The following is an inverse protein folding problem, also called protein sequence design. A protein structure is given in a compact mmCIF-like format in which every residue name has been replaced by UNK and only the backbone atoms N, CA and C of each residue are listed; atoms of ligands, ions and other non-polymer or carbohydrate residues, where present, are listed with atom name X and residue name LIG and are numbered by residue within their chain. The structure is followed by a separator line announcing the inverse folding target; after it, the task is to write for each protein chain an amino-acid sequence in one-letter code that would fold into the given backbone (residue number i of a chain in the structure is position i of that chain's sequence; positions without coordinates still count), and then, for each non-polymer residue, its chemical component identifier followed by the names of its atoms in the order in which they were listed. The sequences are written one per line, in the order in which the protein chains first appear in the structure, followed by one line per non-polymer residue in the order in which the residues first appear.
data_IF_065266236998
#
_entry.id   IF_065266236998
#
_cell.length_a   1.000
_cell.length_b   1.000
_cell.length_c   1.000
_cell.angle_alpha   90.00
_cell.angle_beta   90.00
_cell.angle_gamma   90.00
#
_symmetry.space_group_name_H-M   'P 1'
#
loop_
_entity.id
_entity.type
_entity.pdbx_description
1 polymer ?
#
# COMPACT_ATOMS: atom_id res chain seq x y z
N UNK A 1 -11.20 -4.84 0.11
CA UNK A 1 -12.01 -3.30 0.12
C UNK A 1 -11.23 -2.52 0.94
N UNK A 2 -10.80 -2.45 2.19
CA UNK A 2 -10.34 -1.86 3.23
C UNK A 2 -9.24 -0.94 2.50
N UNK A 3 -8.20 -1.56 2.04
CA UNK A 3 -7.28 -1.16 1.21
C UNK A 3 -7.28 -0.64 0.09
N UNK A 4 -8.64 -0.58 -0.74
CA UNK A 4 -8.68 0.64 -1.82
C UNK A 4 -9.52 1.73 -1.02
N UNK A 5 -10.24 1.55 0.13
CA UNK A 5 -10.45 2.47 0.69
C UNK A 5 -9.68 3.42 1.35
N UNK A 6 -8.57 2.79 1.77
CA UNK A 6 -7.39 4.09 2.73
C UNK A 6 -6.71 4.20 1.50
N UNK A 7 -6.36 3.87 0.17
CA UNK A 7 -5.34 4.60 -0.85
C UNK A 7 -6.89 5.56 -1.25
N UNK A 8 -7.90 5.20 -1.52
CA UNK A 8 -8.92 6.19 -1.94
C UNK A 8 -8.89 7.54 -1.00
N UNK A 9 -9.07 7.40 0.32
CA UNK A 9 -9.26 8.63 0.81
C UNK A 9 -7.25 9.31 0.86
N UNK A 10 -6.79 8.63 0.65
CA UNK A 10 -5.22 9.56 0.90
C UNK A 10 -4.77 10.08 -0.44
N UNK A 11 -5.15 9.38 -1.26
CA UNK A 11 -5.14 10.06 -2.99
C UNK A 11 -6.29 11.19 -3.43
N UNK A 12 -7.03 10.80 -2.68
CA UNK A 12 -8.54 12.36 -2.83
C UNK A 12 -7.74 13.31 -1.91
N UNK A 13 -7.43 13.34 -0.70
CA UNK A 13 -7.02 14.05 0.32
C UNK A 13 -5.82 14.94 -0.71
N UNK A 14 -4.79 14.34 -1.34
CA UNK A 14 -3.69 15.01 -1.96
C UNK A 14 -4.18 15.89 -2.99
N UNK A 15 -5.26 15.14 -3.68
CA UNK A 15 -5.89 16.28 -5.05
C UNK A 15 -6.45 17.55 -4.30
N UNK A 16 -7.63 17.09 -3.75
CA UNK A 16 -8.16 18.40 -2.80
C UNK A 16 -7.63 19.34 -2.81
N UNK A 17 -8.42 20.65 -3.32
CA UNK A 17 -7.72 22.16 -3.83
C UNK A 17 -7.64 22.36 -2.02
N UNK A 18 -6.69 23.29 -1.64
CA UNK A 18 -6.73 23.79 -0.12
C UNK A 18 -8.45 24.79 0.19
N UNK A 19 -9.08 25.04 -0.64
CA UNK A 19 -10.09 26.14 -0.92
C UNK A 19 -11.38 25.24 -0.59
N UNK A 20 -11.16 23.63 0.07
CA UNK A 20 -12.01 22.43 0.62
C UNK A 20 -11.44 22.01 1.84
N UNK A 21 -11.03 22.44 2.58
CA UNK A 21 -10.10 22.35 3.90
C UNK A 21 -11.19 21.76 5.01
N UNK A 22 -12.22 22.12 5.13
CA UNK A 22 -13.21 21.26 5.69
C UNK A 22 -13.49 19.84 5.48
N UNK A 23 -13.79 19.96 4.51
CA UNK A 23 -13.97 18.67 3.38
C UNK A 23 -12.55 17.48 3.68
N UNK A 24 -11.29 18.57 3.82
CA UNK A 24 -10.21 17.65 3.80
C UNK A 24 -9.58 17.12 4.79
N UNK A 25 -10.10 18.21 5.54
CA UNK A 25 -10.47 17.20 7.18
C UNK A 25 -11.47 16.67 7.80
N UNK A 26 -12.10 16.22 7.10
CA UNK A 26 -13.37 14.92 7.10
C UNK A 26 -12.21 13.80 6.70
N UNK A 27 -11.68 13.94 5.30
CA UNK A 27 -10.83 12.89 5.17
C UNK A 27 -9.99 12.26 5.85
N UNK A 28 -9.39 13.53 6.00
CA UNK A 28 -8.17 12.98 7.18
C UNK A 28 -8.30 12.43 7.87
N UNK A 29 -9.71 12.93 9.23
CA UNK A 29 -10.15 12.03 9.67
C UNK A 29 -10.85 10.62 9.72
N UNK A 30 -11.33 10.09 8.34
CA UNK A 30 -11.42 9.27 7.81
C UNK A 30 -10.35 8.04 7.79
N UNK A 31 -9.41 8.75 7.49
CA UNK A 31 -8.02 8.09 7.03
C UNK A 31 -7.54 7.32 8.05
N UNK A 32 -7.51 8.46 8.72
CA UNK A 32 -6.66 8.01 10.62
C UNK A 32 -6.95 7.10 11.40
N UNK A 33 -8.40 7.30 11.32
CA UNK A 33 -9.66 6.27 12.23
C UNK A 33 -9.78 4.80 11.43
N UNK A 34 -9.53 4.97 10.17
CA UNK A 34 -9.49 3.38 9.72
C UNK A 34 -8.22 3.24 9.70
N UNK A 35 -6.79 3.50 9.18
CA UNK A 35 -5.35 2.97 9.49
C UNK A 35 -5.45 2.58 11.29
N UNK A 36 -6.07 3.34 12.06
CA UNK A 36 -5.74 2.95 13.40
C UNK A 36 -6.89 2.06 14.03
N UNK A 37 -7.76 2.04 13.17
CA UNK A 37 -8.64 0.86 13.73
C UNK A 37 -8.04 -0.73 12.64
N UNK A 38 -7.10 -0.72 11.91
CA UNK A 38 -6.32 -1.93 11.32
C UNK A 38 -5.12 -1.91 11.61
N UNK A 39 -3.98 -1.21 12.29
CA UNK A 39 -3.18 -1.59 13.09
C UNK A 39 -3.42 -2.78 14.27
N UNK A 40 -4.32 -2.83 14.97
CA UNK A 40 -3.82 -3.82 16.02
C UNK A 40 -4.16 -5.29 15.55
N UNK A 41 -4.46 -5.45 14.09
CA UNK A 41 -4.90 -6.56 13.16
C UNK A 41 -3.66 -7.19 12.69
N UNK A 42 -2.52 -6.13 12.18
CA UNK A 42 -1.05 -6.63 11.55
C UNK A 42 -0.17 -7.67 12.27
N UNK A 43 0.01 -8.16 11.50
CA UNK A 43 0.64 -9.65 11.85
C UNK A 43 2.35 -9.42 12.21
N UNK A 44 2.16 -9.79 13.87
CA UNK A 44 3.79 -9.26 14.18
C UNK A 44 4.43 -9.55 13.85
N UNK A 45 5.08 -10.58 12.88
CA UNK A 45 6.12 -11.22 12.09
C UNK A 45 6.23 -10.57 11.29
N UNK A 46 5.33 -10.30 10.54
CA UNK A 46 5.76 -10.38 9.14
C UNK A 46 4.90 -8.88 8.79
N UNK A 47 4.13 -8.14 9.84
CA UNK A 47 3.71 -6.67 9.05
C UNK A 47 2.78 -6.82 8.02
N UNK A 48 2.33 -7.84 7.91
CA UNK A 48 1.21 -8.15 6.56
C UNK A 48 0.05 -8.33 7.44
N UNK A 49 -1.46 -8.14 6.68
CA UNK A 49 -2.23 -8.23 6.88
C UNK A 49 -3.19 -9.97 6.52
N UNK A 50 -3.94 -10.60 7.58
CA UNK A 50 -4.58 -11.67 6.67
C UNK A 50 -5.83 -11.16 5.86
N UNK A 51 -6.27 -12.17 4.95
CA UNK A 51 -7.33 -11.78 3.70
C UNK A 51 -8.75 -11.57 4.43
N UNK A 52 -8.50 -11.93 5.59
CA UNK A 52 -9.97 -11.78 6.69
C UNK A 52 -9.50 -11.82 8.33
N UNK A 53 -8.79 -10.38 8.28
CA UNK A 53 -8.36 -9.54 8.97
C UNK A 53 -8.63 -10.15 11.01
N UNK A 54 -9.66 -10.35 11.39
CA UNK A 54 -10.05 -10.77 12.40
C UNK A 54 -9.93 -11.78 12.95
N UNK A 55 -9.77 -13.07 12.05
CA UNK A 55 -8.98 -14.13 12.12
C UNK A 55 -8.05 -14.99 11.32
N UNK A 56 -6.87 -14.21 11.89
CA UNK A 56 -5.51 -15.05 11.60
C UNK A 56 -5.42 -16.31 12.05
N UNK A 57 -6.06 -16.78 13.25
CA UNK A 57 -5.48 -18.14 13.80
C UNK A 57 -6.09 -19.33 12.86
N UNK A 58 -7.27 -18.74 11.95
CA UNK A 58 -8.23 -19.38 11.39
C UNK A 58 -7.89 -20.47 9.96
N UNK A 59 -7.51 -21.58 9.82
CA UNK A 59 -6.99 -22.50 8.48
C UNK A 59 -8.22 -21.93 7.95
N UNK A 60 -8.24 -22.18 6.31
CA UNK A 60 -6.92 -21.60 5.30
C UNK A 60 -6.95 -20.21 5.14
N UNK A 61 -7.18 -19.49 6.05
CA UNK A 61 -6.70 -17.83 6.02
C UNK A 61 -5.12 -17.82 5.43
N UNK A 62 -4.89 -16.49 5.15
CA UNK A 62 -3.50 -16.45 4.53
C UNK A 62 -3.25 -14.78 4.78
N UNK A 63 -1.89 -14.34 4.97
CA UNK A 63 -1.46 -12.88 4.76
C UNK A 63 -1.42 -12.43 3.32
N UNK A 64 -2.26 -11.79 2.83
CA UNK A 64 -2.92 -11.54 1.84
C UNK A 64 -1.99 -10.24 1.09
N UNK A 65 -1.48 -10.43 -0.07
CA UNK A 65 -0.32 -9.32 -0.32
C UNK A 65 -0.94 -8.42 -1.14
N UNK A 66 -1.86 -8.49 -1.93
CA UNK A 66 -2.36 -7.08 -2.38
C UNK A 66 -3.00 -6.21 -1.63
N UNK A 67 -3.70 -6.33 -0.08
CA UNK A 67 -4.53 -5.31 0.89
C UNK A 67 -3.16 -5.15 1.87
N UNK A 68 -2.44 -5.65 1.98
CA UNK A 68 -1.32 -5.12 2.39
C UNK A 68 -0.27 -4.14 1.79
N UNK A 69 -0.39 -4.60 0.83
CA UNK A 69 0.55 -3.64 -0.44
C UNK A 69 -0.60 -2.01 -0.25
N UNK A 70 -1.15 -2.04 -0.49
CA UNK A 70 -2.30 -1.27 -0.18
C UNK A 70 -2.00 -0.32 1.18
N UNK A 71 -2.04 -1.15 2.06
CA UNK A 71 -2.21 -0.33 3.68
C UNK A 71 -0.35 0.36 3.64
N UNK A 72 0.66 -0.32 2.73
CA UNK A 72 2.04 -0.04 2.87
C UNK A 72 2.22 1.45 2.25
N UNK A 73 1.47 1.39 1.11
CA UNK A 73 1.89 2.55 0.63
C UNK A 73 0.64 3.75 0.78
N UNK A 74 -0.40 3.22 1.62
CA UNK A 74 -1.33 4.46 2.14
C UNK A 74 -0.81 5.07 3.57
N UNK A 75 -0.25 3.99 3.89
CA UNK A 75 0.46 4.45 5.27
C UNK A 75 1.91 5.49 5.26
N UNK A 76 2.24 5.02 4.61
CA UNK A 76 4.03 5.86 4.19
C UNK A 76 3.33 6.85 3.41
N UNK A 77 2.66 7.09 2.14
CA UNK A 77 1.87 8.49 1.55
C UNK A 77 1.81 9.10 2.64
N UNK A 78 0.27 8.72 3.29
CA UNK A 78 0.13 9.25 4.44
C UNK A 78 1.10 10.12 5.37
N UNK A 79 2.38 9.56 6.36
CA UNK A 79 3.49 10.43 6.45
C UNK A 79 4.15 10.86 5.94
N UNK A 80 4.27 11.05 4.56
CA UNK A 80 4.89 11.73 3.75
C UNK A 80 3.97 13.48 3.22
N UNK A 81 2.83 12.71 2.99
CA UNK A 81 1.85 14.19 3.03
C UNK A 81 1.73 14.87 4.08
N UNK A 82 2.01 14.35 5.19
CA UNK A 82 1.79 14.77 7.12
C UNK A 82 0.81 14.83 7.40
N UNK A 83 -0.18 14.07 7.09
CA UNK A 83 -1.83 13.61 7.17
C UNK A 83 -1.55 12.59 8.47
N UNK A 84 -0.68 11.41 8.18
CA UNK A 84 -0.18 10.63 9.29
C UNK A 84 0.97 11.25 10.15
N UNK A 85 1.48 11.05 11.26
CA UNK A 85 2.53 11.29 12.16
C UNK A 85 4.06 10.43 12.08
N UNK A 86 4.79 10.90 11.74
CA UNK A 86 6.04 9.84 11.35
C UNK A 86 6.03 8.62 12.24
N UNK A 87 5.57 8.63 13.41
CA UNK A 87 5.65 7.50 14.10
C UNK A 87 4.57 5.96 13.27
N UNK A 88 3.93 6.41 12.59
CA UNK A 88 2.92 5.51 11.60
C UNK A 88 3.96 4.98 10.39
N UNK A 89 5.01 5.32 10.18
CA UNK A 89 5.67 4.66 8.76
C UNK A 89 6.67 3.74 9.00
N UNK A 90 6.75 3.28 10.20
CA UNK A 90 7.13 1.85 10.88
C UNK A 90 6.65 1.00 10.54
N UNK A 91 4.65 1.02 10.23
CA UNK A 91 3.88 0.08 10.66
C UNK A 91 3.51 -0.04 8.23
N UNK A 92 4.05 0.87 7.77
CA UNK A 92 3.93 0.93 6.55
C UNK A 92 5.05 0.02 6.21
N UNK A 93 6.24 0.48 6.12
CA UNK A 93 7.52 0.21 6.04
C UNK A 93 7.40 -1.75 6.43
N UNK A 94 7.11 -1.90 7.51
CA UNK A 94 7.18 -3.31 7.64
C UNK A 94 6.70 -4.23 7.31
N UNK A 95 5.42 -3.87 6.54
CA UNK A 95 4.32 -4.75 6.00
C UNK A 95 5.13 -4.74 4.19
N UNK A 96 5.74 -3.34 4.00
CA UNK A 96 6.57 -3.34 2.65
C UNK A 96 7.28 -4.84 2.50
N UNK A 97 8.38 -4.79 4.06
CA UNK A 97 9.50 -5.57 4.30
C UNK A 97 9.09 -6.94 4.02
N UNK A 98 8.01 -6.89 4.64
CA UNK A 98 7.16 -8.61 4.77
C UNK A 98 6.77 -9.10 3.55
N UNK A 99 6.13 -8.46 2.85
CA UNK A 99 5.96 -8.51 1.66
C UNK A 99 6.95 -9.03 1.09
N UNK A 100 8.21 -8.22 0.68
CA UNK A 100 9.46 -8.33 0.07
C UNK A 100 10.11 -10.14 0.47
N UNK A 101 9.98 -10.05 2.01
CA UNK A 101 10.82 -11.61 2.18
C UNK A 101 9.51 -12.36 2.40
N UNK A 102 8.13 -12.81 1.87
CA UNK A 102 7.09 -13.52 1.90
C UNK A 102 6.62 -13.62 0.53
N UNK A 103 6.46 -12.99 0.16
CA UNK A 103 5.56 -12.80 -1.43
C UNK A 103 6.51 -12.62 -2.61
N UNK A 104 7.54 -12.05 -2.50
CA UNK A 104 8.30 -11.47 -3.81
C UNK A 104 9.71 -12.94 -4.07
N UNK A 105 9.38 -13.07 -5.25
CA UNK A 105 10.83 -13.99 -5.27
C UNK A 105 11.23 -14.24 -6.78
N UNK A 106 12.74 -14.10 -6.50
CA UNK A 106 13.41 -14.45 -7.99
C UNK A 106 13.82 -15.64 -8.52
N UNK A 107 13.15 -16.42 -9.53
CA UNK A 107 13.86 -17.49 -10.10
C UNK A 107 14.39 -17.37 -11.73
N UNK A 108 15.51 -17.27 -12.30
CA UNK A 108 15.89 -17.17 -13.78
C UNK A 108 16.30 -15.81 -13.94
N UNK A 109 16.09 -15.08 -12.80
CA UNK A 109 15.97 -13.19 -13.65
C UNK A 109 14.52 -12.27 -13.94
N UNK A 110 13.67 -13.51 -13.29
CA UNK A 110 12.51 -12.63 -13.33
C UNK A 110 11.70 -12.83 -11.64
N UNK A 111 11.29 -11.94 -11.86
CA UNK A 111 9.98 -11.50 -10.28
C UNK A 111 8.86 -12.38 -10.23
N UNK A 112 8.80 -12.88 -9.04
CA UNK A 112 7.38 -13.38 -9.12
C UNK A 112 6.95 -12.85 -7.63
N UNK A 113 5.67 -12.72 -7.77
CA UNK A 113 4.70 -11.82 -6.38
C UNK A 113 3.45 -12.69 -6.26
N UNK A 114 3.74 -13.21 -4.88
CA UNK A 114 2.57 -14.40 -4.65
C UNK A 114 1.39 -13.85 -3.75
N UNK A 115 0.44 -14.92 -3.46
CA UNK A 115 -0.61 -14.20 -2.05
C UNK A 115 -1.31 -13.27 -2.34
N UNK A 116 -1.54 -12.97 -3.98
CA UNK A 116 -2.65 -12.01 -4.44
C UNK A 116 -3.70 -12.48 -4.49
N UNK A 117 -5.11 -12.26 -3.89
CA UNK A 117 -6.22 -12.32 -4.12
C UNK A 117 -6.88 -12.07 -5.36
N UNK A 118 -7.22 -13.03 -6.49
CA UNK A 118 -7.79 -12.64 -7.79
C UNK A 118 -8.92 -11.60 -7.73
N UNK A 119 -9.94 -11.93 -6.77
CA UNK A 119 -10.96 -11.06 -6.87
C UNK A 119 -11.85 -11.54 -4.87
N UNK A 120 -12.13 -10.59 -4.70
CA UNK A 120 -13.14 -10.92 -3.41
C UNK A 120 -14.04 -9.17 -3.49
N UNK A 121 -15.04 -10.03 -3.14
CA UNK A 121 -16.32 -8.56 -3.62
C UNK A 121 -17.17 -8.96 -2.96
N UNK A 122 -18.31 -8.36 -2.46
CA UNK A 122 -20.18 -8.34 -1.71
C UNK A 122 -21.01 -8.75 -3.02
N UNK A 123 -21.95 -9.55 -2.68
CA UNK A 123 -23.05 -9.69 -3.57
C UNK A 123 -22.83 -10.19 -5.45
N UNK A 124 -23.88 -9.90 -5.87
CA UNK A 124 -23.95 -10.16 -7.46
C UNK A 124 -24.83 -11.66 -7.15
N UNK A 125 -24.88 -12.32 -8.67
CA UNK A 125 -25.62 -13.77 -8.83
C UNK A 125 -24.43 -14.54 -8.81
N UNK A 126 -23.37 -13.84 -7.87
CA UNK A 126 -22.45 -15.12 -7.79
C UNK A 126 -22.07 -15.75 -6.90
N UNK A 127 -23.42 -15.41 -5.63
CA UNK A 127 -23.11 -15.61 -4.36
C UNK A 127 -22.73 -15.61 -3.21
N UNK A 128 -21.77 -14.14 -3.43
CA UNK A 128 -20.80 -13.87 -2.59
C UNK A 128 -21.54 -13.32 -1.11
N UNK A 129 -21.37 -14.49 -0.60
CA UNK A 129 -21.78 -13.90 0.79
C UNK A 129 -21.15 -12.99 2.24
N UNK A 130 -19.90 -12.77 1.53
CA UNK A 130 -19.19 -12.29 2.52
C UNK A 130 -18.80 -13.34 3.64
N UNK A 131 -19.31 -14.65 3.60
CA UNK A 131 -18.39 -15.43 4.98
C UNK A 131 -17.30 -15.82 4.78
N UNK A 132 -16.81 -16.50 5.52
CA UNK A 132 -15.19 -16.91 5.80
C UNK A 132 -14.71 -17.97 4.73
N UNK A 133 -16.00 -18.77 4.54
CA UNK A 133 -15.94 -20.06 3.44
C UNK A 133 -15.61 -19.19 1.98
N UNK A 134 -16.36 -18.11 1.40
CA UNK A 134 -16.17 -16.95 0.59
C UNK A 134 -15.06 -16.84 -0.12
N UNK A 135 -14.28 -15.81 1.34
CA UNK A 135 -13.39 -15.43 1.19
C UNK A 135 -12.14 -16.63 0.93
N UNK A 136 -12.26 -17.56 1.27
CA UNK A 136 -11.11 -18.76 1.15
C UNK A 136 -11.41 -19.57 0.24
N UNK A 137 -12.34 -19.09 -0.51
CA UNK A 137 -12.84 -19.74 -2.36
C UNK A 137 -12.02 -18.95 -3.28
N UNK A 138 -11.77 -17.77 -2.74
CA UNK A 138 -11.36 -16.91 -4.00
C UNK A 138 -9.94 -18.01 -4.29
N UNK A 139 -10.01 -17.58 -5.84
CA UNK A 139 -8.57 -18.03 -5.78
C UNK A 139 -7.43 -17.12 -5.33
N UNK A 140 -5.91 -17.53 -5.29
CA UNK A 140 -4.64 -16.40 -4.99
C UNK A 140 -4.12 -16.96 -6.14
N UNK A 141 -3.46 -16.03 -6.51
CA UNK A 141 -2.62 -16.34 -7.80
C UNK A 141 -0.93 -15.03 -7.99
N UNK A 142 -0.72 -15.26 -8.65
CA UNK A 142 0.85 -14.58 -8.39
C UNK A 142 1.07 -13.39 -9.98
N UNK A 143 1.46 -12.57 -9.65
CA UNK A 143 1.78 -11.62 -10.57
C UNK A 143 0.29 -10.25 -11.08
N UNK A 144 -0.30 -10.57 -10.30
CA UNK A 144 -1.69 -9.85 -10.44
C UNK A 144 -1.49 -8.46 -10.13
N UNK A 145 -1.89 -7.48 -11.30
CA UNK A 145 -2.02 -6.20 -11.06
C UNK A 145 -2.44 -5.29 -10.08
N UNK A 146 -3.71 -5.98 -9.65
CA UNK A 146 -4.05 -5.22 -8.05
C UNK A 146 -2.93 -5.79 -6.78
N UNK A 147 -2.07 -6.80 -6.82
CA UNK A 147 -1.19 -6.38 -5.97
C UNK A 147 0.59 -5.86 -6.81
N UNK A 148 0.68 -6.01 -7.65
CA UNK A 148 2.42 -5.48 -8.23
C UNK A 148 2.26 -4.10 -8.33
N UNK A 149 1.09 -3.35 -8.92
CA UNK A 149 1.08 -1.96 -8.66
C UNK A 149 0.83 -0.96 -7.47
N UNK A 150 0.17 -1.80 -5.96
CA UNK A 150 0.51 -1.12 -4.81
C UNK A 150 1.84 -1.27 -4.30
N UNK A 151 2.74 -2.56 -4.68
CA UNK A 151 3.89 -3.02 -3.88
C UNK A 151 4.48 -1.87 -4.74
N UNK A 152 5.05 -1.79 -6.08
CA UNK A 152 5.32 -1.04 -6.66
C UNK A 152 5.22 0.59 -6.16
N UNK A 153 4.14 1.35 -5.73
CA UNK A 153 3.93 2.53 -5.13
C UNK A 153 4.23 2.76 -4.19
N UNK A 154 4.16 1.42 -2.95
CA UNK A 154 4.79 1.25 -1.97
C UNK A 154 6.16 1.20 -1.93
N UNK A 155 7.28 0.98 -2.84
CA UNK A 155 8.76 0.97 -3.12
C UNK A 155 9.31 2.56 -3.04
N UNK A 156 8.13 3.42 -4.12
CA UNK A 156 8.23 4.45 -4.35
C UNK A 156 7.75 5.23 -2.97
N UNK A 157 7.20 4.79 -1.98
CA UNK A 157 7.06 5.98 -0.62
C UNK A 157 8.13 5.56 -0.04
N UNK A 158 8.69 4.06 -0.03
CA UNK A 158 10.28 4.10 0.77
C UNK A 158 11.29 5.13 0.15
N UNK A 159 11.77 5.10 -1.20
CA UNK A 159 12.51 5.76 -1.64
C UNK A 159 12.04 7.55 -1.24
N UNK A 160 11.23 7.58 -1.63
CA UNK A 160 11.19 9.30 -1.23
C UNK A 160 11.29 9.34 0.71
N UNK A 161 11.19 8.43 1.67
CA UNK A 161 11.21 8.44 2.70
C UNK A 161 12.75 8.58 2.85
N UNK A 162 13.38 7.57 2.68
CA UNK A 162 14.85 7.54 2.59
C UNK A 162 16.09 8.55 1.53
N UNK A 163 15.38 9.38 0.93
CA UNK A 163 15.55 10.24 0.73
C UNK A 163 15.59 11.78 1.01
N UNK A 164 14.93 11.54 2.04
CA UNK A 164 14.24 12.71 2.66
C UNK A 164 15.16 12.84 4.40
N UNK A 165 15.43 11.76 4.87
CA UNK A 165 16.04 10.88 5.99
C UNK A 165 17.66 10.97 5.58
N UNK A 166 18.21 11.36 4.27
CA UNK A 166 19.67 11.11 3.77
C UNK A 166 20.18 9.70 3.54
N UNK A 167 19.24 8.97 3.37
CA UNK A 167 20.03 7.56 2.93
C UNK A 167 20.16 7.32 1.68
N UNK A 168 20.79 6.76 1.47
CA UNK A 168 21.72 5.84 0.25
C UNK A 168 20.44 4.98 -0.34
N UNK A 169 19.54 4.63 -1.68
CA UNK A 169 18.94 4.03 -1.91
C UNK A 169 19.77 2.20 -2.34
N UNK A 170 19.57 1.18 -1.72
CA UNK A 170 20.26 0.52 -1.43
C UNK A 170 19.66 -0.31 -2.58
N UNK A 171 19.43 0.02 -3.43
CA UNK A 171 18.87 -0.80 -4.80
C UNK A 171 19.61 0.05 -5.56
N UNK A 172 20.29 1.11 -5.52
CA UNK A 172 20.82 2.22 -6.62
C UNK A 172 22.30 1.44 -6.83
N UNK A 173 22.85 1.09 -8.39
CA UNK A 173 23.34 0.46 -8.69
C UNK A 173 24.76 1.17 -8.17
N UNK A 174 25.94 0.63 -7.66
CA UNK A 174 27.14 1.71 -7.22
C UNK A 174 27.76 2.54 -8.96
N UNK A 175 27.50 3.26 -8.66
CA UNK A 175 28.37 4.05 -9.78
C UNK A 175 27.46 4.91 -10.75
N UNK A 176 26.13 4.47 -11.03
CA UNK A 176 25.39 5.34 -11.75
C UNK A 176 24.21 5.72 -11.60
N UNK A 177 24.01 7.36 -11.68
CA UNK A 177 23.03 8.08 -11.25
C UNK A 177 23.01 8.61 -9.88
N UNK A 178 23.12 9.76 -9.92
CA UNK A 178 22.78 10.19 -7.97
C UNK A 178 20.80 10.12 -8.47
N UNK A 179 20.86 10.27 -7.47
CA UNK A 179 19.60 10.30 -7.14
C UNK A 179 18.66 11.81 -6.90
N UNK A 180 19.59 12.90 -7.74
CA UNK A 180 19.17 14.21 -7.78
C UNK A 180 18.06 14.15 -8.06
N UNK A 181 17.50 13.49 -9.38
CA UNK A 181 15.96 13.70 -9.97
C UNK A 181 15.69 12.31 -10.59
N UNK A 182 14.98 11.46 -9.99
CA UNK A 182 15.30 10.18 -10.76
C UNK A 182 13.57 10.37 -11.92
N UNK A 183 13.29 11.68 -11.84
CA UNK A 183 12.25 11.99 -12.82
C UNK A 183 12.38 13.33 -13.73
N UNK A 184 13.76 13.59 -13.77
CA UNK A 184 14.07 14.86 -14.77
C UNK A 184 13.19 16.02 -14.91
N UNK A 185 12.83 16.93 -12.97
CA UNK A 185 12.11 18.03 -13.16
C UNK A 185 10.53 17.21 -12.97
N UNK A 186 10.21 16.26 -13.38
CA UNK A 186 8.91 15.53 -12.88
C UNK A 186 8.35 15.93 -11.85
N UNK A 187 7.95 16.97 -10.97
CA UNK A 187 6.98 17.56 -9.93
C UNK A 187 5.63 16.95 -10.61
N UNK A 188 4.94 16.05 -9.98
CA UNK A 188 3.48 15.73 -10.35
C UNK A 188 2.43 16.33 -9.82
N UNK A 189 2.02 17.30 -10.58
CA UNK A 189 1.29 18.39 -10.32
C UNK A 189 0.96 19.65 -10.31
N UNK A 190 2.52 20.11 -10.35
CA UNK A 190 2.55 21.60 -10.03
C UNK A 190 2.92 21.97 -11.64
N UNK A 191 3.40 21.27 -12.55
CA UNK A 191 3.90 22.08 -13.81
C UNK A 191 3.25 21.85 -14.86
N UNK A 192 1.59 21.32 -14.53
CA UNK A 192 0.28 20.95 -15.57
C UNK A 192 0.01 22.24 -16.32
N UNK A 193 0.35 23.49 -15.81
CA UNK A 193 -0.87 24.57 -15.53
C UNK A 193 -0.30 25.53 -15.57
N UNK A 194 1.43 25.55 -16.47
CA UNK A 194 2.08 27.38 -16.70
C UNK A 194 2.17 26.90 -18.07
N UNK A 195 1.48 26.16 -18.87
CA UNK A 195 1.76 26.30 -20.60
C UNK A 195 -0.11 26.08 -20.99
N UNK A 196 -0.68 26.78 -21.01
CA UNK A 196 -2.23 27.23 -21.56
C UNK A 196 -2.87 28.33 -22.01
#
# INVERSE_FOLDING_TARGET
AEGWFAMALIDTWELMPPSMSAEKDEIRKMFHDLIDAMLPYQDEKTGMWHQVINLPNIAPNYLEESGSAIFANAIMKGVRLGVLGERYYQYGRRAFDGICDTCLSERDGQLALDNICLVAGLGNTAHREGTFGYYMSEPVVKNDAKGVAPLVLAYIETMHHDKLAGRRDPLAPSGVCSIDDPFGGYTPGINACKEA
#
